data_IF_839761172060
#
_entry.id   IF_839761172060
#
_cell.length_a   1.000
_cell.length_b   1.000
_cell.length_c   1.000
_cell.angle_alpha   90.00
_cell.angle_beta   90.00
_cell.angle_gamma   90.00
#
_symmetry.space_group_name_H-M   'P 1'
#
loop_
_entity.id
_entity.type
_entity.pdbx_description
1 polymer ?
#
# COMPACT_ATOMS: atom_id res chain seq x y z
N UNK A 1 8.66 -22.08 -0.82
CA UNK A 1 7.30 -22.89 -0.13
C UNK A 1 6.13 -21.61 -0.61
N UNK A 2 5.51 -21.92 -0.21
CA UNK A 2 3.88 -20.78 -0.29
C UNK A 2 4.06 -19.90 0.99
N UNK A 3 4.06 -18.39 1.10
CA UNK A 3 3.55 -17.81 1.94
C UNK A 3 2.34 -17.12 2.28
N UNK A 4 1.17 -17.06 2.84
CA UNK A 4 -0.05 -16.61 2.65
C UNK A 4 -0.33 -16.02 3.88
N UNK A 5 -1.15 -15.17 3.89
CA UNK A 5 -1.43 -14.32 4.78
C UNK A 5 -2.64 -13.05 5.14
N UNK A 6 -2.91 -12.23 5.96
CA UNK A 6 -3.25 -11.40 5.54
C UNK A 6 -2.61 -10.10 6.09
N UNK A 7 -2.79 -8.74 5.80
CA UNK A 7 -1.66 -7.75 5.86
C UNK A 7 -3.09 -6.24 6.08
N UNK A 8 -2.59 -5.43 6.58
CA UNK A 8 -3.61 -3.59 6.76
C UNK A 8 -2.39 -2.72 6.02
N UNK A 9 -2.85 -2.17 4.82
CA UNK A 9 -1.59 -1.71 4.26
C UNK A 9 -2.14 0.33 4.42
N UNK A 10 -1.76 1.14 4.63
CA UNK A 10 -2.01 2.10 4.77
C UNK A 10 -1.00 3.18 3.76
N UNK A 11 -2.09 3.30 2.70
CA UNK A 11 -1.02 4.37 1.82
C UNK A 11 -1.65 5.63 2.26
N UNK A 12 -0.30 6.45 1.82
CA UNK A 12 -0.31 7.93 1.40
C UNK A 12 0.43 8.67 0.25
N UNK A 13 -0.25 9.34 -0.31
CA UNK A 13 -0.07 9.73 -1.41
C UNK A 13 -0.13 11.31 -1.02
N UNK A 14 1.28 11.75 -1.30
CA UNK A 14 1.37 14.03 -1.25
C UNK A 14 0.89 14.15 -2.72
N UNK A 15 0.76 15.04 -2.44
CA UNK A 15 -0.10 15.84 -3.77
C UNK A 15 0.59 17.15 -4.00
N UNK A 16 1.28 17.25 -4.66
CA UNK A 16 1.87 18.50 -4.83
C UNK A 16 1.19 19.68 -5.93
N UNK A 17 1.71 20.93 -6.20
CA UNK A 17 1.43 22.01 -6.63
C UNK A 17 0.11 22.26 -7.01
N UNK A 18 -0.52 22.47 -5.51
CA UNK A 18 -1.84 23.68 -5.30
C UNK A 18 -3.21 22.13 -5.62
N UNK A 19 -2.59 21.04 -6.14
CA UNK A 19 -3.88 20.58 -6.62
C UNK A 19 -4.29 19.24 -5.25
N UNK A 20 -5.81 19.07 -5.76
CA UNK A 20 -6.17 17.99 -5.21
C UNK A 20 -7.50 17.13 -5.99
N UNK A 21 -7.82 16.16 -5.66
CA UNK A 21 -8.53 15.60 -5.70
C UNK A 21 -10.06 15.86 -5.43
N UNK A 22 -11.02 16.11 -6.48
CA UNK A 22 -11.75 16.93 -6.99
C UNK A 22 -13.07 15.45 -7.73
N UNK A 23 -14.12 14.88 -6.65
CA UNK A 23 -15.34 13.79 -7.21
C UNK A 23 -16.32 15.24 -7.27
N UNK A 24 -16.47 14.64 -8.92
CA UNK A 24 -18.05 15.39 -9.27
C UNK A 24 -18.32 14.21 -9.67
N UNK A 25 -20.00 13.78 -9.60
CA UNK A 25 -20.85 12.75 -9.86
C UNK A 25 -19.88 11.48 -10.45
N UNK A 26 -19.35 11.03 -8.81
CA UNK A 26 -18.51 9.85 -9.32
C UNK A 26 -17.12 9.95 -10.12
N UNK A 27 -16.68 10.89 -10.77
CA UNK A 27 -15.70 10.80 -11.77
C UNK A 27 -14.67 11.72 -10.45
N UNK A 28 -13.12 11.28 -10.66
CA UNK A 28 -12.36 11.95 -9.82
C UNK A 28 -11.28 12.36 -10.92
N UNK A 29 -11.35 13.74 -10.50
CA UNK A 29 -10.73 14.56 -11.31
C UNK A 29 -9.23 15.45 -10.85
N UNK A 30 -8.28 15.60 -10.80
CA UNK A 30 -6.95 16.46 -10.46
C UNK A 30 -7.51 17.73 -10.57
N UNK A 31 -7.64 18.67 -9.39
CA UNK A 31 -7.85 20.05 -9.99
C UNK A 31 -7.00 21.01 -8.77
N UNK A 32 -7.27 22.29 -9.42
CA UNK A 32 -6.29 23.56 -8.53
C UNK A 32 -7.08 23.70 -7.61
N UNK A 33 -6.44 23.62 -6.10
CA UNK A 33 -7.19 24.22 -5.08
C UNK A 33 -7.08 25.90 -5.42
N UNK A 34 -7.98 26.59 -4.86
CA UNK A 34 -8.68 27.57 -5.13
C UNK A 34 -7.96 28.74 -4.28
N UNK A 35 -7.32 28.06 -3.12
CA UNK A 35 -6.70 28.98 -1.87
C UNK A 35 -5.15 28.00 -2.09
N UNK A 36 -3.71 28.58 -1.65
CA UNK A 36 -2.44 28.20 -1.31
C UNK A 36 -2.81 26.96 -0.66
N UNK A 37 -2.26 25.80 -1.08
CA UNK A 37 -2.70 24.69 -0.36
C UNK A 37 -1.03 24.11 0.73
N UNK A 38 -1.09 24.76 1.94
CA UNK A 38 0.61 24.30 2.49
C UNK A 38 0.31 22.89 2.24
N UNK A 39 -0.28 21.84 2.15
CA UNK A 39 -0.38 20.31 2.38
C UNK A 39 -1.84 19.35 1.80
N UNK A 40 -1.64 19.08 0.60
CA UNK A 40 -1.96 17.72 0.40
C UNK A 40 -2.61 16.43 0.21
N UNK A 41 -2.77 15.65 1.20
CA UNK A 41 -2.90 14.08 1.24
C UNK A 41 -3.84 13.33 0.68
N UNK A 42 -3.74 12.26 0.27
CA UNK A 42 -4.56 11.35 -0.08
C UNK A 42 -4.15 10.31 0.38
N UNK A 43 -4.99 9.16 1.63
CA UNK A 43 -4.92 8.33 2.23
C UNK A 43 -5.95 6.86 1.80
N UNK A 44 -5.23 6.20 1.88
CA UNK A 44 -6.28 4.91 1.85
C UNK A 44 -5.48 3.80 3.18
N UNK A 45 -6.79 2.73 3.52
CA UNK A 45 -6.68 1.76 4.29
C UNK A 45 -7.45 0.60 3.52
N UNK A 46 -6.45 -0.32 3.41
CA UNK A 46 -6.42 -1.67 2.99
C UNK A 46 -6.36 -2.62 3.24
N UNK A 47 -7.41 -3.63 3.24
CA UNK A 47 -6.94 -5.13 3.83
C UNK A 47 -6.60 -6.21 2.71
N UNK A 48 -5.29 -6.87 2.61
CA UNK A 48 -4.95 -7.83 1.36
C UNK A 48 -4.66 -9.28 2.16
N UNK A 49 -4.85 -9.44 0.91
CA UNK A 49 -4.12 -11.45 1.17
C UNK A 49 -3.02 -11.83 0.55
N UNK A 50 -2.45 -11.19 0.81
CA UNK A 50 -0.99 -11.59 -0.40
C UNK A 50 -0.72 -13.29 -0.06
N UNK A 51 0.22 -13.76 -1.49
CA UNK A 51 0.46 -15.01 -1.91
C UNK A 51 1.57 -15.33 -2.43
N UNK A 52 2.58 -15.63 -1.89
CA UNK A 52 4.11 -15.19 -2.54
C UNK A 52 4.76 -16.94 -2.67
N UNK A 53 5.34 -16.93 -3.50
CA UNK A 53 6.15 -18.15 -3.66
C UNK A 53 7.59 -17.92 -3.15
N UNK A 54 8.46 -18.40 -1.93
CA UNK A 54 9.03 -18.34 -1.49
C UNK A 54 10.24 -19.36 -1.88
N UNK A 55 11.53 -18.43 -2.27
CA UNK A 55 12.58 -19.22 -2.58
C UNK A 55 13.81 -19.23 -1.85
N UNK A 56 14.56 -19.93 -1.06
CA UNK A 56 15.69 -19.84 -0.34
C UNK A 56 16.08 -20.92 0.47
N UNK A 57 17.02 -20.84 0.75
CA UNK A 57 17.79 -21.96 2.08
C UNK A 57 16.58 -22.44 3.66
N UNK A 58 16.69 -23.38 3.70
CA UNK A 58 16.14 -23.51 4.62
C UNK A 58 16.91 -24.74 5.84
N UNK A 59 17.59 -24.50 6.78
CA UNK A 59 18.07 -25.64 7.87
C UNK A 59 16.82 -26.02 8.73
N UNK A 60 17.24 -27.55 8.25
CA UNK A 60 16.51 -28.64 9.13
C UNK A 60 17.20 -28.59 10.64
N UNK A 61 15.94 -27.91 11.53
CA UNK A 61 16.72 -28.65 12.84
C UNK A 61 16.01 -29.78 13.40
N UNK A 62 16.64 -31.00 13.31
CA UNK A 62 15.96 -32.19 14.33
C UNK A 62 15.84 -32.00 15.65
N UNK A 63 14.55 -32.25 16.41
CA UNK A 63 14.77 -32.49 17.61
C UNK A 63 13.70 -33.88 18.00
N UNK A 64 13.72 -34.38 19.02
CA UNK A 64 13.53 -35.93 19.47
C UNK A 64 11.75 -36.26 18.54
N UNK A 65 11.03 -35.11 19.18
CA UNK A 65 9.71 -34.98 18.43
C UNK A 65 9.22 -34.85 17.62
N UNK A 66 10.23 -33.94 16.92
CA UNK A 66 9.31 -33.01 15.52
C UNK A 66 10.84 -32.35 14.64
N UNK A 67 10.72 -32.19 13.56
CA UNK A 67 11.44 -31.45 12.61
C UNK A 67 10.69 -29.70 12.38
N UNK A 68 12.03 -29.08 12.49
CA UNK A 68 11.63 -27.91 11.95
C UNK A 68 12.79 -27.23 11.18
N UNK A 69 12.01 -26.48 10.20
CA UNK A 69 13.05 -26.03 9.30
C UNK A 69 13.26 -24.17 9.41
N UNK A 70 14.18 -24.06 9.88
CA UNK A 70 14.34 -22.51 10.47
C UNK A 70 15.53 -21.50 9.39
N UNK A 71 14.63 -20.65 8.43
CA UNK A 71 15.05 -19.53 8.14
C UNK A 71 16.14 -18.69 8.27
N UNK A 72 16.32 -18.66 9.44
CA UNK A 72 17.33 -17.75 10.27
C UNK A 72 19.11 -17.63 9.77
N UNK A 73 19.31 -16.15 9.40
CA UNK A 73 20.44 -15.94 8.97
C UNK A 73 20.66 -16.62 7.07
N UNK A 74 19.77 -16.98 6.69
CA UNK A 74 19.21 -17.30 5.08
C UNK A 74 18.85 -16.64 4.42
N UNK A 75 19.34 -16.51 2.95
CA UNK A 75 18.64 -15.31 2.23
C UNK A 75 17.23 -15.82 1.71
N UNK A 76 16.54 -15.36 1.80
CA UNK A 76 14.45 -15.65 0.92
C UNK A 76 14.49 -14.47 -0.14
N UNK A 77 13.90 -15.19 -1.06
CA UNK A 77 13.38 -14.08 -2.29
C UNK A 77 11.91 -14.85 -2.39
N UNK A 78 11.04 -14.14 -2.52
CA UNK A 78 9.73 -14.25 -2.85
C UNK A 78 9.03 -13.13 -3.74
N UNK A 79 8.48 -13.84 -4.67
CA UNK A 79 7.80 -13.27 -5.46
C UNK A 79 6.16 -13.84 -5.53
N UNK A 80 5.27 -13.05 -5.99
CA UNK A 80 3.35 -13.46 -5.82
C UNK A 80 2.77 -11.95 -6.04
N UNK A 81 1.63 -12.29 -5.61
CA UNK A 81 0.42 -11.37 -5.69
C UNK A 81 -0.40 -10.89 -4.65
N UNK A 82 -1.14 -10.22 -4.46
CA UNK A 82 -2.15 -10.11 -3.31
C UNK A 82 -3.69 -9.44 -3.72
N UNK A 83 -4.41 -9.72 -3.06
CA UNK A 83 -6.07 -9.50 -3.64
C UNK A 83 -6.69 -8.68 -2.78
N UNK A 84 -7.00 -7.94 -2.30
CA UNK A 84 -7.53 -7.25 -0.98
C UNK A 84 -8.95 -6.08 -1.50
N UNK A 85 -9.54 -5.12 0.10
CA UNK A 85 -10.52 -4.65 -0.10
C UNK A 85 -10.08 -3.51 0.26
N UNK A 86 -10.83 -1.98 -0.41
CA UNK A 86 -9.86 -1.09 0.35
C UNK A 86 -10.89 -0.38 1.25
N UNK A 87 -10.83 0.09 2.57
CA UNK A 87 -11.56 -0.35 3.40
C UNK A 87 -12.28 1.25 3.55
N UNK A 88 -11.27 2.38 3.53
CA UNK A 88 -11.31 3.30 3.64
C UNK A 88 -10.68 4.15 3.03
N UNK A 89 -10.69 5.32 1.93
CA UNK A 89 -10.10 6.52 1.41
C UNK A 89 -10.59 7.84 1.99
N UNK A 90 -9.42 8.85 2.49
CA UNK A 90 -10.19 10.49 2.93
C UNK A 90 -8.42 10.74 2.30
N UNK A 91 -9.16 12.35 2.36
CA UNK A 91 -8.15 13.74 1.49
C UNK A 91 -8.26 14.74 2.97
N UNK A 92 -6.64 14.73 3.49
CA UNK A 92 -6.62 15.86 3.83
C UNK A 92 -5.69 17.20 3.39
N UNK A 93 -6.51 18.10 3.25
CA UNK A 93 -6.21 19.54 2.81
C UNK A 93 -5.87 20.39 3.96
N UNK A 94 -4.47 20.89 3.67
CA UNK A 94 -4.40 22.17 4.84
C UNK A 94 -3.97 23.09 3.66
N UNK A 95 -5.00 24.68 4.21
CA UNK A 95 -4.39 25.54 3.24
C UNK A 95 -4.48 26.76 4.44
N UNK A 96 -3.95 28.11 4.05
CA UNK A 96 -3.71 29.70 4.50
C UNK A 96 -4.48 30.41 3.79
N UNK A 97 -5.89 30.54 4.80
CA UNK A 97 -7.04 31.51 4.19
C UNK A 97 -6.73 32.66 5.43
N UNK A 98 -7.25 33.97 4.57
CA UNK A 98 -6.93 34.77 5.43
C UNK A 98 -6.02 34.94 6.80
N UNK A 99 -4.41 34.42 7.01
CA UNK A 99 -4.18 34.16 7.79
C UNK A 99 -4.14 33.09 8.70
N UNK A 100 -4.72 32.37 8.90
CA UNK A 100 -4.84 31.21 9.59
C UNK A 100 -4.98 29.75 8.77
N UNK A 101 -4.73 28.97 9.48
CA UNK A 101 -4.67 28.27 9.00
C UNK A 101 -5.77 26.79 9.12
N UNK A 102 -6.42 26.67 7.80
CA UNK A 102 -7.67 25.35 7.80
C UNK A 102 -7.40 24.38 7.71
N UNK A 103 -7.91 23.41 8.26
CA UNK A 103 -7.90 21.87 7.58
C UNK A 103 -9.18 21.66 7.09
N UNK A 104 -9.32 20.57 5.93
CA UNK A 104 -10.31 20.53 5.10
C UNK A 104 -9.95 18.33 5.46
N UNK A 105 -11.02 17.99 5.81
CA UNK A 105 -11.12 16.48 5.06
C UNK A 105 -12.12 15.68 4.28
N UNK A 106 -12.12 15.52 3.48
CA UNK A 106 -12.90 15.22 2.56
C UNK A 106 -12.55 13.41 3.02
N UNK A 107 -13.88 13.03 3.07
CA UNK A 107 -14.35 11.24 2.93
C UNK A 107 -15.19 10.72 1.88
N UNK A 108 -14.94 9.46 1.78
CA UNK A 108 -15.69 9.42 0.55
C UNK A 108 -15.72 8.84 -0.97
N UNK A 109 -14.28 9.45 -1.39
CA UNK A 109 -13.74 8.90 -2.64
C UNK A 109 -14.32 8.07 -3.10
N UNK A 110 -15.11 7.62 -4.62
CA UNK A 110 -15.03 6.82 -5.59
C UNK A 110 -13.97 5.85 -6.05
N UNK A 111 -13.48 5.34 -4.66
CA UNK A 111 -12.09 4.83 -4.80
C UNK A 111 -12.39 3.37 -5.21
N UNK A 112 -11.58 2.41 -6.09
CA UNK A 112 -11.55 1.20 -6.49
C UNK A 112 -12.26 -0.03 -5.04
N UNK A 113 -12.76 -0.53 -5.17
CA UNK A 113 -13.40 -1.10 -3.48
C UNK A 113 -12.29 -2.42 -3.53
N UNK A 114 -12.08 -2.86 -4.82
CA UNK A 114 -10.73 -4.46 -4.85
C UNK A 114 -9.63 -3.70 -5.11
N UNK A 115 -8.66 -4.03 -4.78
CA UNK A 115 -7.14 -3.88 -4.68
C UNK A 115 -6.62 -5.08 -5.07
N UNK A 116 -5.59 -4.95 -6.44
CA UNK A 116 -4.75 -6.49 -6.55
C UNK A 116 -3.82 -6.12 -6.94
N UNK A 117 -2.33 -6.82 -7.24
CA UNK A 117 -1.54 -6.58 -7.82
C UNK A 117 -0.27 -7.85 -7.90
N UNK A 118 1.05 -7.43 -7.45
CA UNK A 118 2.10 -8.08 -7.78
C UNK A 118 3.12 -7.80 -6.37
N UNK A 119 3.49 -8.31 -5.73
CA UNK A 119 4.65 -8.27 -4.98
C UNK A 119 5.67 -8.73 -5.23
N UNK A 120 6.76 -8.57 -4.58
CA UNK A 120 8.15 -9.19 -4.28
C UNK A 120 8.88 -8.72 -3.06
N UNK A 121 10.09 -9.93 -2.49
CA UNK A 121 10.60 -8.85 -1.51
C UNK A 121 12.11 -10.18 -1.63
N UNK A 122 12.91 -9.24 -0.92
CA UNK A 122 14.00 -9.88 -0.57
C UNK A 122 14.72 -9.75 0.70
N UNK A 123 15.03 -11.09 1.52
CA UNK A 123 15.32 -10.66 3.01
C UNK A 123 16.51 -11.82 3.07
N UNK A 124 17.21 -11.40 4.68
CA UNK A 124 18.21 -12.09 5.15
C UNK A 124 17.56 -12.30 6.53
N UNK A 125 17.52 -13.87 6.67
CA UNK A 125 16.91 -14.43 7.79
C UNK A 125 15.83 -13.49 8.17
N UNK A 126 15.47 -12.45 9.18
CA UNK A 126 14.30 -12.03 9.43
C UNK A 126 13.71 -10.79 9.29
N UNK A 127 14.92 -9.86 8.23
CA UNK A 127 14.59 -8.44 7.99
C UNK A 127 14.49 -8.58 6.33
N UNK A 128 13.84 -7.68 5.54
CA UNK A 128 13.91 -7.66 4.10
C UNK A 128 13.67 -6.77 3.77
N UNK A 129 13.78 -5.92 2.61
CA UNK A 129 13.03 -5.36 1.20
C UNK A 129 11.07 -5.83 1.10
N UNK A 130 10.70 -5.21 0.86
CA UNK A 130 9.42 -5.55 -0.28
C UNK A 130 9.30 -4.82 -0.78
N UNK A 131 8.93 -5.45 -1.96
CA UNK A 131 8.29 -3.93 -2.87
C UNK A 131 6.85 -4.54 -3.77
N UNK A 132 6.08 -3.82 -3.92
CA UNK A 132 4.79 -4.21 -4.49
C UNK A 132 4.28 -2.63 -5.45
N UNK A 133 3.69 -3.59 -6.54
CA UNK A 133 2.69 -2.68 -7.66
C UNK A 133 1.32 -2.97 -7.72
N UNK A 134 0.31 -2.05 -7.37
CA UNK A 134 -0.71 -2.27 -7.43
C UNK A 134 -1.31 -2.67 -8.81
N UNK A 135 -2.16 -3.04 -9.33
CA UNK A 135 -2.48 -3.46 -11.22
C UNK A 135 -3.94 -2.96 -11.03
N UNK A 136 -4.57 -2.86 -10.08
CA UNK A 136 -6.01 -2.35 -10.05
C UNK A 136 -5.76 -0.91 -10.12
N UNK A 137 -6.22 0.54 -10.54
CA UNK A 137 -6.24 1.68 -10.08
C UNK A 137 -6.97 2.21 -9.32
N UNK A 138 -6.25 3.14 -8.19
CA UNK A 138 -6.71 4.19 -6.93
C UNK A 138 -8.04 3.82 -7.62
N UNK A 139 -8.76 4.82 -8.21
CA UNK A 139 -10.29 5.27 -8.54
C UNK A 139 -10.95 4.78 -9.68
N UNK A 140 -12.45 4.07 -9.12
CA UNK A 140 -12.98 3.70 -10.51
C UNK A 140 -13.54 4.12 -11.47
N UNK A 141 -13.63 6.09 -11.72
CA UNK A 141 -13.40 6.84 -12.40
C UNK A 141 -12.60 7.84 -12.96
N UNK A 142 -11.75 7.77 -13.81
CA UNK A 142 -10.86 8.96 -13.53
C UNK A 142 -10.38 8.60 -15.00
N UNK A 143 -10.04 9.98 -15.24
CA UNK A 143 -9.18 10.33 -16.49
C UNK A 143 -7.69 9.69 -16.63
N UNK A 144 -7.06 10.05 -15.77
CA UNK A 144 -5.55 9.20 -15.97
C UNK A 144 -5.80 7.87 -14.68
N UNK A 145 -5.79 6.87 -15.53
CA UNK A 145 -4.94 5.79 -14.79
C UNK A 145 -3.62 5.66 -13.81
N UNK A 146 -4.05 5.76 -12.28
CA UNK A 146 -3.16 5.92 -11.03
C UNK A 146 -2.79 4.61 -10.02
N UNK A 147 -2.05 3.94 -10.53
CA UNK A 147 -1.32 2.86 -9.85
C UNK A 147 -0.22 3.16 -8.69
N UNK A 148 -0.35 2.45 -8.12
CA UNK A 148 0.36 2.69 -6.84
C UNK A 148 1.94 1.48 -6.83
N UNK A 149 3.15 2.28 -6.67
CA UNK A 149 4.34 1.69 -6.21
C UNK A 149 4.39 1.48 -4.78
N UNK A 150 4.47 0.63 -4.28
CA UNK A 150 5.51 0.71 -2.97
C UNK A 150 6.65 0.23 -2.14
N UNK A 151 7.18 0.90 -1.54
CA UNK A 151 8.80 0.20 -1.43
C UNK A 151 8.65 0.47 0.04
N UNK A 152 9.21 -0.91 0.82
CA UNK A 152 8.76 -0.72 2.40
C UNK A 152 9.88 -2.18 3.11
N UNK A 153 9.92 -2.28 4.12
CA UNK A 153 10.53 -2.91 5.25
C UNK A 153 9.61 -4.68 4.98
N UNK A 154 10.06 -4.96 5.61
CA UNK A 154 9.34 -6.82 5.96
C UNK A 154 10.19 -7.13 6.91
N UNK A 155 9.30 -7.64 7.97
CA UNK A 155 9.79 -8.23 9.00
C UNK A 155 9.38 -9.59 8.89
N UNK A 156 9.58 -10.35 9.39
CA UNK A 156 9.20 -12.05 9.10
C UNK A 156 9.49 -12.71 10.97
N UNK A 157 8.53 -13.49 11.44
CA UNK A 157 8.83 -13.89 12.67
C UNK A 157 8.25 -15.09 12.50
N UNK A 158 9.67 -15.97 12.36
CA UNK A 158 9.98 -17.25 12.37
C UNK A 158 9.47 -18.06 14.08
#
# INVERSE_FOLDING_TARGET
RIKYGFSFVWNKLNIKNNLYFNEVDGNVTLEEFPVNVIKSKFRTTNLVFPVHFEFGSSKKIERDTYYRYSTHKQFKFGIGGYGGFVLQSMQKIKYKEDGNRQKEKLKGYNTNNLICGISTYVAWGNVGLYAKYDLSPIFKNQAVNQNNISLGLRFDMD
#
